data_IF_144750494642
#
_entry.id   IF_144750494642
#
_cell.length_a   1.000
_cell.length_b   1.000
_cell.length_c   1.000
_cell.angle_alpha   90.00
_cell.angle_beta   90.00
_cell.angle_gamma   90.00
#
_symmetry.space_group_name_H-M   'P 1'
#
loop_
_entity.id
_entity.type
_entity.pdbx_description
1 polymer ?
#
# COMPACT_ATOMS: atom_id res chain seq x y z
N UNK A 1 -0.26 -75.82 -16.69
CA UNK A 1 0.01 -74.67 -15.78
C UNK A 1 0.62 -73.28 -15.97
N UNK A 2 -0.27 -72.15 -16.79
CA UNK A 2 0.53 -71.06 -16.75
C UNK A 2 -0.73 -69.96 -16.58
N UNK A 3 -1.51 -70.02 -15.26
CA UNK A 3 -2.29 -68.73 -15.43
C UNK A 3 -1.57 -67.84 -14.21
N UNK A 4 -1.14 -66.61 -15.09
CA UNK A 4 -0.01 -65.41 -14.53
C UNK A 4 -0.77 -64.22 -14.90
N UNK A 5 -1.79 -64.12 -13.89
CA UNK A 5 -1.94 -62.54 -13.07
C UNK A 5 -2.05 -61.78 -14.34
N UNK A 6 -3.23 -61.50 -15.36
CA UNK A 6 -4.06 -60.02 -15.74
C UNK A 6 -4.48 -59.06 -15.29
N UNK A 7 -4.51 -59.45 -13.94
CA UNK A 7 -4.97 -58.52 -12.81
C UNK A 7 -4.14 -57.40 -12.61
N UNK A 8 -2.55 -57.30 -12.20
CA UNK A 8 -1.96 -56.79 -11.99
C UNK A 8 -1.39 -55.47 -13.07
N UNK A 9 -1.78 -56.11 -14.51
CA UNK A 9 -1.46 -54.61 -15.19
C UNK A 9 -2.63 -53.89 -15.50
N UNK A 10 -3.82 -54.16 -14.76
CA UNK A 10 -4.89 -52.80 -14.63
C UNK A 10 -5.15 -52.06 -13.71
N UNK A 11 -4.09 -52.64 -12.64
CA UNK A 11 -3.92 -51.99 -11.74
C UNK A 11 -3.23 -50.47 -11.76
N UNK A 12 -1.91 -51.13 -12.19
CA UNK A 12 -0.78 -50.19 -12.73
C UNK A 12 -1.30 -49.29 -13.58
N UNK A 13 -2.37 -49.31 -14.45
CA UNK A 13 -2.77 -48.22 -15.44
C UNK A 13 -3.31 -47.09 -14.57
N UNK A 14 -4.22 -48.03 -13.97
CA UNK A 14 -5.45 -46.86 -12.95
C UNK A 14 -4.45 -46.20 -11.85
N UNK A 15 -3.61 -46.64 -11.55
CA UNK A 15 -2.76 -45.69 -10.66
C UNK A 15 -1.76 -44.58 -11.44
N UNK A 16 -1.75 -44.85 -12.30
CA UNK A 16 -0.94 -43.98 -13.39
C UNK A 16 -1.80 -42.67 -14.03
N UNK A 17 -2.76 -42.82 -14.44
CA UNK A 17 -3.79 -42.10 -14.27
C UNK A 17 -4.58 -41.24 -13.54
N UNK A 18 -4.36 -41.22 -12.67
CA UNK A 18 -4.62 -40.71 -11.19
C UNK A 18 -3.89 -39.30 -10.85
N UNK A 19 -2.42 -39.72 -11.33
CA UNK A 19 -1.60 -38.83 -10.74
C UNK A 19 -1.59 -37.59 -11.82
N UNK A 20 -2.25 -37.82 -13.19
CA UNK A 20 -2.04 -36.51 -13.64
C UNK A 20 -2.80 -35.40 -13.85
N UNK A 21 -4.24 -35.94 -13.07
CA UNK A 21 -4.85 -34.47 -13.07
C UNK A 21 -4.53 -33.75 -11.54
N UNK A 22 -3.31 -33.44 -11.13
CA UNK A 22 -3.12 -32.98 -10.02
C UNK A 22 -2.22 -31.48 -10.45
N UNK A 23 -1.75 -31.70 -12.05
CA UNK A 23 -0.94 -30.53 -12.37
C UNK A 23 -2.17 -29.35 -12.66
N UNK A 24 -3.43 -29.18 -11.53
CA UNK A 24 -3.64 -27.70 -11.31
C UNK A 24 -2.74 -26.58 -11.20
N UNK A 25 -2.11 -26.05 -11.99
CA UNK A 25 -1.33 -25.11 -11.97
C UNK A 25 -2.22 -23.83 -11.00
N UNK A 26 -1.48 -24.62 -9.78
CA UNK A 26 -1.88 -23.06 -8.85
C UNK A 26 -1.11 -21.56 -9.62
N UNK A 27 -1.68 -21.21 -10.02
CA UNK A 27 -1.24 -19.74 -10.71
C UNK A 27 -1.39 -19.09 -9.35
N UNK A 28 0.06 -18.91 -8.39
CA UNK A 28 -0.34 -17.70 -7.73
C UNK A 28 -0.01 -16.25 -8.07
N UNK A 29 -1.32 -15.87 -8.22
CA UNK A 29 -1.40 -14.60 -8.56
C UNK A 29 0.18 -14.12 -7.22
N UNK A 30 0.94 -13.57 -8.12
CA UNK A 30 1.79 -12.48 -7.47
C UNK A 30 0.96 -11.79 -7.25
N UNK A 31 1.00 -11.03 -5.97
CA UNK A 31 1.14 -9.82 -5.55
C UNK A 31 1.83 -8.96 -6.32
N UNK A 32 1.75 -7.61 -6.96
CA UNK A 32 2.38 -6.80 -6.73
C UNK A 32 3.03 -5.66 -5.60
N UNK A 33 4.21 -5.75 -5.01
CA UNK A 33 4.43 -5.32 -3.37
C UNK A 33 5.25 -4.29 -3.88
N UNK A 34 4.39 -3.21 -3.83
CA UNK A 34 5.11 -1.87 -2.95
C UNK A 34 5.61 -1.93 -1.76
N UNK A 35 7.16 -1.27 -1.58
CA UNK A 35 7.48 -0.76 -0.57
C UNK A 35 7.94 0.30 -0.22
N UNK A 36 7.00 1.37 0.32
CA UNK A 36 7.91 2.49 0.62
C UNK A 36 8.27 2.77 1.94
N UNK A 37 8.94 4.03 2.42
CA UNK A 37 9.31 4.47 3.17
C UNK A 37 9.46 5.86 3.66
N UNK A 38 8.83 6.47 4.57
CA UNK A 38 8.62 7.82 4.92
C UNK A 38 9.41 8.25 5.58
N UNK A 39 9.94 9.52 4.53
CA UNK A 39 10.93 10.62 4.86
C UNK A 39 10.58 11.55 4.48
N UNK A 40 10.73 12.80 6.26
CA UNK A 40 10.23 14.06 6.06
C UNK A 40 11.37 14.77 6.31
N UNK A 41 11.88 16.00 5.59
CA UNK A 41 13.28 16.98 5.64
C UNK A 41 12.58 18.37 5.86
N UNK A 42 13.75 18.60 6.73
CA UNK A 42 13.47 20.38 6.77
C UNK A 42 13.75 21.05 5.79
N UNK A 43 13.67 22.96 5.86
CA UNK A 43 14.34 23.76 4.63
C UNK A 43 15.61 23.74 4.31
N UNK A 44 16.22 22.95 5.49
CA UNK A 44 18.11 22.84 5.39
C UNK A 44 18.06 21.45 4.73
N UNK A 45 17.39 20.51 4.43
CA UNK A 45 17.63 19.68 3.64
C UNK A 45 17.78 18.12 5.05
N UNK A 46 17.55 18.53 6.66
CA UNK A 46 18.19 17.49 7.69
C UNK A 46 16.52 16.74 7.65
N UNK A 47 17.08 15.51 7.99
CA UNK A 47 16.27 14.36 8.30
C UNK A 47 15.36 14.61 9.33
N UNK A 48 13.99 14.81 9.41
CA UNK A 48 13.73 15.47 10.37
C UNK A 48 12.04 14.31 10.43
N UNK A 49 12.15 13.36 10.30
CA UNK A 49 11.21 12.12 9.96
C UNK A 49 10.47 11.76 11.49
N UNK A 50 11.29 11.22 12.15
CA UNK A 50 11.32 10.93 13.82
C UNK A 50 11.23 11.61 15.04
N UNK A 51 11.57 12.94 14.41
CA UNK A 51 11.41 13.86 15.50
C UNK A 51 10.52 15.23 15.23
N UNK A 52 9.65 15.64 13.97
CA UNK A 52 8.67 16.34 13.76
C UNK A 52 7.77 15.50 13.55
N UNK A 53 7.45 14.43 12.90
CA UNK A 53 6.24 14.04 12.50
C UNK A 53 5.46 13.24 13.55
N UNK A 54 4.71 13.83 14.11
CA UNK A 54 3.39 12.81 14.94
C UNK A 54 2.70 12.02 14.55
N UNK A 55 2.14 11.98 13.16
CA UNK A 55 1.39 11.19 12.50
C UNK A 55 1.63 11.40 10.69
N UNK A 56 1.07 10.44 10.09
CA UNK A 56 1.21 10.85 9.08
C UNK A 56 0.15 9.62 7.48
N UNK A 57 -0.36 10.66 7.05
CA UNK A 57 -1.65 9.62 6.19
C UNK A 57 -0.90 10.05 4.24
N UNK A 58 -1.08 8.39 3.72
CA UNK A 58 -0.89 8.16 2.57
C UNK A 58 -1.90 8.25 2.00
N UNK A 59 -2.17 8.82 0.88
CA UNK A 59 -3.31 9.06 -0.07
C UNK A 59 -3.01 8.18 -1.31
N UNK A 60 -3.57 6.67 -1.75
CA UNK A 60 -2.77 6.26 -2.88
C UNK A 60 -4.00 6.27 -3.56
N UNK A 61 -3.61 6.28 -5.06
CA UNK A 61 -4.22 6.56 -6.16
C UNK A 61 -3.84 5.67 -7.23
N UNK A 62 -4.80 4.90 -8.42
CA UNK A 62 -3.80 4.25 -9.36
C UNK A 62 -3.21 5.49 -10.51
N UNK A 63 -3.04 4.69 -11.74
CA UNK A 63 -2.30 5.92 -12.94
C UNK A 63 -3.76 6.09 -13.78
N UNK A 64 -5.10 6.00 -13.25
CA UNK A 64 -5.98 7.27 -13.50
C UNK A 64 -6.49 7.91 -12.32
N UNK A 65 -5.92 8.29 -11.46
CA UNK A 65 -6.16 8.77 -10.64
C UNK A 65 -7.31 8.93 -9.77
N UNK A 66 -7.89 7.69 -9.46
CA UNK A 66 -8.93 6.91 -8.92
C UNK A 66 -7.97 6.69 -7.21
N UNK A 67 -8.77 6.80 -6.56
CA UNK A 67 -8.61 6.63 -5.18
C UNK A 67 -8.42 5.00 -5.07
N UNK A 68 -7.42 4.68 -4.08
CA UNK A 68 -7.51 3.41 -3.91
C UNK A 68 -7.30 3.12 -2.33
N UNK A 69 -6.34 3.20 -1.60
CA UNK A 69 -6.49 3.35 -0.18
C UNK A 69 -6.07 4.46 0.81
N UNK A 70 -6.12 4.69 1.85
CA UNK A 70 -5.38 5.24 2.44
C UNK A 70 -4.69 4.85 3.68
N UNK A 71 -3.43 4.80 3.96
CA UNK A 71 -2.27 4.30 4.97
C UNK A 71 -2.06 5.66 5.91
N UNK A 72 -2.00 5.37 7.21
CA UNK A 72 -2.72 5.86 8.53
C UNK A 72 -1.11 5.51 9.02
N UNK A 73 -0.01 6.09 9.62
CA UNK A 73 0.62 5.75 10.50
C UNK A 73 0.67 6.68 11.71
N UNK A 74 1.15 6.12 12.68
CA UNK A 74 1.24 6.63 13.92
C UNK A 74 2.81 7.06 14.51
N UNK A 75 3.06 8.00 14.82
CA UNK A 75 4.12 8.58 15.49
C UNK A 75 5.06 7.49 15.97
N UNK A 76 5.14 6.07 16.55
CA UNK A 76 5.76 5.01 16.95
C UNK A 76 6.32 4.19 15.40
N UNK A 77 5.30 3.91 14.55
CA UNK A 77 5.58 3.88 13.55
C UNK A 77 6.41 4.11 12.60
N UNK A 78 6.50 6.28 12.78
CA UNK A 78 7.35 7.01 11.86
C UNK A 78 8.41 6.93 12.69
N UNK A 79 8.88 6.99 14.03
CA UNK A 79 10.34 6.81 14.92
C UNK A 79 11.09 5.42 14.29
N UNK A 80 9.85 4.46 14.39
CA UNK A 80 10.53 3.29 14.27
C UNK A 80 10.55 2.75 12.74
N UNK A 81 10.39 3.48 11.56
CA UNK A 81 11.04 4.02 10.22
C UNK A 81 10.14 2.09 9.55
N UNK A 82 9.41 2.12 10.02
CA UNK A 82 8.32 0.97 9.39
C UNK A 82 8.15 1.15 7.99
N UNK A 83 8.30 0.40 7.20
CA UNK A 83 8.42 -0.20 5.76
C UNK A 83 6.55 0.06 5.61
N UNK A 84 6.21 0.90 4.74
CA UNK A 84 5.08 0.35 4.27
C UNK A 84 4.84 -0.14 3.43
N UNK A 85 3.66 -1.36 3.20
CA UNK A 85 3.86 -2.39 2.05
C UNK A 85 2.30 -2.17 1.39
N UNK A 86 2.28 -1.55 0.14
CA UNK A 86 1.13 -1.92 -0.51
C UNK A 86 1.23 -3.06 -1.52
N UNK A 87 -0.38 -3.82 -1.66
CA UNK A 87 -0.46 -5.15 -2.33
C UNK A 87 -1.43 -4.88 -2.87
N UNK A 88 -1.42 -5.62 -4.79
CA UNK A 88 -2.24 -4.77 -5.35
C UNK A 88 -2.09 -6.21 -6.37
N UNK A 89 -3.30 -6.78 -7.12
CA UNK A 89 -3.21 -8.47 -7.95
C UNK A 89 -2.73 -8.35 -9.20
N UNK A 90 -2.29 -6.49 -9.58
CA UNK A 90 -1.66 -6.27 -10.45
C UNK A 90 -0.24 -5.17 -10.68
N UNK A 91 0.29 -5.37 -11.21
CA UNK A 91 1.55 -4.24 -11.75
C UNK A 91 0.90 -2.85 -11.83
N UNK A 92 0.83 -1.88 -11.06
CA UNK A 92 0.24 -0.65 -11.81
C UNK A 92 1.18 0.53 -11.08
N UNK A 93 1.22 1.53 -11.73
CA UNK A 93 1.89 3.09 -10.92
C UNK A 93 0.63 3.60 -10.30
N UNK A 94 1.31 4.05 -9.39
CA UNK A 94 0.60 4.18 -8.30
C UNK A 94 1.13 5.66 -7.99
N UNK A 95 0.29 6.94 -7.59
CA UNK A 95 0.64 8.09 -7.26
C UNK A 95 0.28 8.50 -5.74
N UNK A 96 1.31 8.40 -5.15
CA UNK A 96 1.15 8.22 -3.59
C UNK A 96 0.97 10.08 -3.47
N UNK A 97 0.14 10.79 -2.12
CA UNK A 97 0.41 11.62 -1.94
C UNK A 97 0.52 11.54 -0.26
N UNK A 98 1.30 12.15 0.40
CA UNK A 98 1.70 11.92 1.92
C UNK A 98 1.59 13.07 2.62
N UNK A 99 0.81 13.15 3.82
CA UNK A 99 0.35 14.60 4.64
C UNK A 99 0.66 14.25 6.46
N UNK A 100 2.10 15.19 6.70
CA UNK A 100 2.35 14.99 8.08
C UNK A 100 2.05 15.71 8.96
N UNK A 101 1.55 15.37 9.89
CA UNK A 101 0.97 15.97 11.28
C UNK A 101 -0.64 16.74 10.91
N UNK A 102 -1.47 15.76 10.28
CA UNK A 102 -2.72 16.27 10.12
C UNK A 102 -3.38 16.02 11.50
N UNK A 103 -3.21 15.58 12.26
CA UNK A 103 -4.27 15.02 13.58
C UNK A 103 -3.81 16.32 14.26
N UNK A 104 -3.31 17.21 13.75
CA UNK A 104 -3.19 18.70 14.63
C UNK A 104 -5.18 19.16 14.56
N UNK A 105 -4.70 20.51 15.56
CA UNK A 105 -5.69 21.23 16.08
C UNK A 105 -6.07 22.33 15.41
N UNK A 106 -5.57 22.69 14.63
CA UNK A 106 -6.06 23.69 13.23
C UNK A 106 -6.49 23.31 12.08
N UNK A 107 -6.50 22.23 11.38
CA UNK A 107 -6.77 22.00 10.18
C UNK A 107 -7.36 20.80 10.35
N UNK A 108 -8.04 20.26 9.11
CA UNK A 108 -8.70 19.04 9.08
C UNK A 108 -8.36 18.77 7.24
N UNK A 109 -8.33 17.72 7.07
CA UNK A 109 -8.54 17.31 5.42
C UNK A 109 -9.86 16.44 5.11
N UNK A 110 -10.15 17.01 3.79
CA UNK A 110 -11.32 16.66 3.14
C UNK A 110 -11.04 15.42 2.29
N UNK A 111 -11.30 14.42 2.88
CA UNK A 111 -10.78 13.07 1.97
C UNK A 111 -11.83 12.89 1.10
N UNK A 112 -11.44 12.95 -0.32
CA UNK A 112 -11.92 12.20 -1.70
C UNK A 112 -11.87 10.95 -2.32
N UNK A 113 -12.82 10.79 -3.22
CA UNK A 113 -12.16 9.69 -4.16
C UNK A 113 -11.19 10.14 -5.45
N UNK A 114 -11.51 11.29 -5.33
CA UNK A 114 -10.78 11.91 -6.70
C UNK A 114 -9.40 13.14 -5.87
N UNK A 115 -8.20 12.68 -6.74
CA UNK A 115 -7.06 13.26 -5.86
C UNK A 115 -7.05 14.40 -6.14
N UNK A 116 -7.92 15.43 -6.72
CA UNK A 116 -7.85 17.23 -7.12
C UNK A 116 -8.65 17.98 -5.95
N UNK A 117 -9.65 16.97 -5.43
CA UNK A 117 -10.69 17.11 -3.77
C UNK A 117 -9.74 16.97 -2.84
N UNK A 118 -8.47 16.50 -2.66
CA UNK A 118 -8.00 15.85 -1.90
C UNK A 118 -7.33 17.72 -0.72
N UNK A 119 -8.54 17.72 -0.40
CA UNK A 119 -7.65 19.36 0.20
C UNK A 119 -7.71 19.82 2.30
N UNK A 120 -6.82 20.29 2.42
CA UNK A 120 -6.45 20.56 3.72
C UNK A 120 -7.41 22.02 3.62
N UNK A 121 -8.21 22.10 4.78
CA UNK A 121 -8.87 23.25 5.53
C UNK A 121 -8.17 23.44 6.63
N UNK A 122 -7.98 24.84 7.15
CA UNK A 122 -8.22 25.87 8.10
C UNK A 122 -8.80 26.03 9.00
N UNK A 123 -9.09 25.58 10.07
CA UNK A 123 -10.07 26.15 11.13
C UNK A 123 -10.18 27.36 11.06
N UNK A 124 -11.42 28.31 11.29
CA UNK A 124 -11.06 29.39 11.93
C UNK A 124 -11.62 29.60 13.17
N UNK A 125 -10.84 30.88 13.98
CA UNK A 125 -11.73 31.57 14.81
C UNK A 125 -12.29 33.02 14.72
N UNK A 126 -13.25 33.70 15.54
CA UNK A 126 -13.12 34.79 15.12
C UNK A 126 -13.12 35.47 13.42
N UNK A 127 -13.64 34.46 12.38
CA UNK A 127 -13.49 34.70 11.50
C UNK A 127 -12.55 34.85 10.36
N UNK A 128 -10.80 34.26 11.22
CA UNK A 128 -9.60 34.77 11.11
C UNK A 128 -9.40 32.78 10.68
N UNK A 129 -8.63 32.70 9.66
CA UNK A 129 -8.06 31.55 9.61
C UNK A 129 -7.03 31.23 10.88
N UNK A 130 -7.23 29.92 11.02
CA UNK A 130 -6.17 30.10 12.38
C UNK A 130 -4.69 29.21 11.54
N UNK A 131 -3.46 29.95 12.32
CA UNK A 131 -2.13 28.90 11.71
C UNK A 131 -2.11 27.86 11.47
N UNK A 132 -1.29 27.09 10.56
CA UNK A 132 -1.93 25.55 10.32
C UNK A 132 -0.50 24.84 11.32
N UNK A 133 -0.84 23.77 11.99
CA UNK A 133 0.05 23.15 12.49
C UNK A 133 1.62 22.83 11.70
N UNK A 134 2.83 22.45 12.29
CA UNK A 134 3.88 21.79 11.14
C UNK A 134 3.52 20.88 9.93
N UNK A 135 2.87 21.50 9.26
CA UNK A 135 2.27 20.23 8.25
C UNK A 135 3.82 20.17 6.95
N UNK A 136 3.29 18.77 6.82
CA UNK A 136 4.92 18.04 6.35
C UNK A 136 3.81 17.33 4.93
N UNK A 137 3.80 17.68 3.61
CA UNK A 137 3.25 17.09 2.13
C UNK A 137 4.34 16.75 1.38
N UNK A 138 4.45 15.61 0.33
CA UNK A 138 4.85 15.02 -0.38
C UNK A 138 3.93 14.12 -1.34
N UNK A 139 4.40 14.24 -2.43
CA UNK A 139 3.83 13.61 -3.83
C UNK A 139 4.71 12.34 -4.70
N UNK A 140 4.79 11.20 -4.75
CA UNK A 140 5.29 10.60 -5.93
C UNK A 140 4.73 9.83 -6.83
N UNK A 141 5.10 9.58 -7.74
CA UNK A 141 4.82 8.14 -8.65
C UNK A 141 5.54 7.02 -8.14
N UNK A 142 4.91 6.22 -8.21
CA UNK A 142 5.24 4.85 -7.71
C UNK A 142 5.38 3.54 -8.92
N UNK A 143 6.60 3.77 -9.58
CA UNK A 143 6.53 2.85 -10.92
C UNK A 143 6.84 1.34 -10.55
N UNK A 144 6.29 0.03 -10.95
CA UNK A 144 7.16 -0.65 -11.35
C UNK A 144 8.05 -1.07 -12.07
N UNK A 145 9.12 -1.56 -11.51
CA UNK A 145 10.30 -1.49 -12.18
C UNK A 145 10.35 -3.35 -13.64
#
# INVERSE_FOLDING_TARGET
MKHINHTCRWLAAAVCASTLLLSGCIQENLLACYKLTLKAENAKGDDVTGSALADASLYVFDENYEYLQTVRMTEGQIRNREEIRLNYPEDRNLHVIAWGNLAGQNQTVTESGLIEELKIKLKSRDGLAQKPDDLFYGNRLVQTK
#
